data_IF_815423222640
#
_entry.id   IF_815423222640
#
_cell.length_a   1.000
_cell.length_b   1.000
_cell.length_c   1.000
_cell.angle_alpha   90.00
_cell.angle_beta   90.00
_cell.angle_gamma   90.00
#
_symmetry.space_group_name_H-M   'P 1'
#
loop_
_entity.id
_entity.type
_entity.pdbx_description
1 polymer ?
#
# COMPACT_ATOMS: atom_id res chain seq x y z
N UNK A 1 -21.92 20.10 -6.08
CA UNK A 1 -20.38 19.80 -5.35
C UNK A 1 -20.34 18.51 -4.20
N UNK A 2 -21.86 18.61 -3.31
CA UNK A 2 -21.77 17.65 -2.44
C UNK A 2 -22.11 16.02 -2.96
N UNK A 3 -22.84 15.84 -4.19
CA UNK A 3 -22.97 14.75 -4.61
C UNK A 3 -21.75 13.98 -5.15
N UNK A 4 -20.11 14.93 -5.42
CA UNK A 4 -19.19 14.75 -6.21
C UNK A 4 -18.54 13.88 -4.60
N UNK A 5 -18.32 14.78 -3.47
CA UNK A 5 -17.59 14.09 -2.34
C UNK A 5 -18.22 13.30 -1.90
N UNK A 6 -19.72 13.33 -1.49
CA UNK A 6 -20.32 12.16 -1.30
C UNK A 6 -19.71 10.92 -2.47
N UNK A 7 -20.33 10.99 -3.72
CA UNK A 7 -19.85 9.58 -4.65
C UNK A 7 -18.09 9.17 -4.14
N UNK A 8 -16.91 10.14 -4.08
CA UNK A 8 -15.59 10.14 -3.98
C UNK A 8 -15.44 9.07 -2.45
N UNK A 9 -16.57 9.62 -1.20
CA UNK A 9 -16.49 9.20 0.26
C UNK A 9 -17.16 7.79 -0.26
N UNK A 10 -18.20 7.63 -0.59
CA UNK A 10 -19.18 6.30 -0.46
C UNK A 10 -18.46 5.62 -1.34
N UNK A 11 -17.75 6.00 -2.31
CA UNK A 11 -17.29 4.77 -3.37
C UNK A 11 -15.85 4.05 -2.52
N UNK A 12 -15.15 5.28 -2.18
CA UNK A 12 -14.20 4.69 -1.04
C UNK A 12 -14.42 3.53 0.12
N UNK A 13 -15.68 4.29 0.99
CA UNK A 13 -16.10 3.56 2.00
C UNK A 13 -16.44 2.74 1.77
N UNK A 14 -17.33 2.25 0.42
CA UNK A 14 -17.95 0.94 0.16
C UNK A 14 -16.78 0.14 -0.46
N UNK A 15 -15.60 0.30 -1.24
CA UNK A 15 -14.56 -0.65 -1.60
C UNK A 15 -13.90 -1.15 0.14
N UNK A 16 -13.75 -0.24 1.09
CA UNK A 16 -13.40 -1.08 2.40
C UNK A 16 -14.51 -1.76 3.04
N UNK A 17 -15.71 -1.41 3.28
CA UNK A 17 -17.01 -2.08 3.70
C UNK A 17 -17.79 -3.05 2.96
N UNK A 18 -17.77 -3.13 1.93
CA UNK A 18 -18.49 -4.36 1.39
C UNK A 18 -17.89 -5.22 0.92
N UNK A 19 -16.99 -5.40 0.07
CA UNK A 19 -15.51 -6.29 0.30
C UNK A 19 -15.05 -6.75 1.09
N UNK A 20 -15.04 -6.16 2.63
CA UNK A 20 -14.48 -6.81 3.55
C UNK A 20 -12.82 -7.79 3.02
N UNK A 21 -13.16 -8.84 3.23
CA UNK A 21 -12.05 -10.18 3.01
C UNK A 21 -11.98 -10.50 1.91
N UNK A 22 -12.91 -10.13 0.98
CA UNK A 22 -12.81 -10.14 -0.63
C UNK A 22 -12.34 -9.19 -1.43
N UNK A 23 -12.36 -7.78 -0.69
CA UNK A 23 -11.16 -6.52 -0.77
C UNK A 23 -9.72 -6.87 -1.50
N UNK A 24 -9.80 -6.67 -2.76
CA UNK A 24 -8.43 -6.71 -3.39
C UNK A 24 -7.27 -5.71 -2.72
N UNK A 25 -7.59 -4.91 -2.01
CA UNK A 25 -6.68 -3.63 -1.63
C UNK A 25 -5.74 -3.94 -0.54
N UNK A 26 -5.38 -5.01 -0.09
CA UNK A 26 -5.37 -5.65 1.30
C UNK A 26 -3.54 -5.51 1.85
N UNK A 27 -2.54 -5.54 0.69
CA UNK A 27 -1.17 -5.04 0.78
C UNK A 27 -0.93 -3.49 1.06
N UNK A 28 -1.67 -2.74 0.18
CA UNK A 28 -1.90 -1.08 0.14
C UNK A 28 -2.21 -1.04 1.90
N UNK A 29 -3.64 -1.39 2.96
CA UNK A 29 -3.90 -1.16 3.81
C UNK A 29 -2.60 -1.38 5.32
N UNK A 30 -1.92 -2.80 4.41
CA UNK A 30 -1.44 -3.38 5.27
C UNK A 30 -0.21 -2.58 5.61
N UNK A 31 0.23 -2.06 4.54
CA UNK A 31 2.09 -0.99 4.32
C UNK A 31 1.11 -0.01 5.06
N UNK A 32 0.18 0.68 5.04
CA UNK A 32 0.00 1.82 6.12
C UNK A 32 -0.30 1.51 7.79
N UNK A 33 -0.84 0.63 7.61
CA UNK A 33 -0.78 0.04 8.77
C UNK A 33 0.56 -0.18 9.82
N UNK A 34 1.60 -0.71 9.05
CA UNK A 34 2.79 -0.82 9.37
C UNK A 34 3.49 0.52 9.20
N UNK A 35 3.30 0.63 8.47
CA UNK A 35 3.82 2.20 8.20
C UNK A 35 3.90 3.34 9.25
N UNK A 36 2.49 3.54 9.97
CA UNK A 36 2.49 4.39 10.80
C UNK A 36 2.78 4.38 12.33
N UNK A 37 3.25 2.52 12.10
CA UNK A 37 4.06 1.61 13.14
C UNK A 37 5.02 1.88 13.40
N UNK A 38 5.86 1.41 12.47
CA UNK A 38 7.30 1.95 12.32
C UNK A 38 7.90 3.37 12.34
N UNK A 39 7.03 4.15 11.48
CA UNK A 39 7.03 5.44 11.32
C UNK A 39 6.19 6.68 12.41
N UNK A 40 6.59 6.83 13.55
CA UNK A 40 5.36 7.58 14.35
C UNK A 40 5.40 9.14 14.32
N UNK A 41 6.76 9.36 13.86
CA UNK A 41 7.16 10.78 12.98
C UNK A 41 6.11 11.04 11.51
N UNK A 42 5.45 10.15 11.07
CA UNK A 42 4.95 10.02 9.69
C UNK A 42 4.27 11.18 9.35
N UNK A 43 4.79 11.76 8.18
CA UNK A 43 4.13 13.04 7.62
C UNK A 43 2.95 13.25 6.89
N UNK A 44 2.83 12.33 6.01
CA UNK A 44 1.39 11.48 5.06
C UNK A 44 0.29 11.34 5.73
N UNK A 45 -0.55 11.92 4.89
CA UNK A 45 -1.71 11.32 4.98
C UNK A 45 -1.84 9.76 5.13
N UNK A 46 -3.31 9.48 5.23
CA UNK A 46 -3.72 7.93 4.78
C UNK A 46 -4.03 7.83 3.65
N UNK A 47 -4.54 8.57 2.73
CA UNK A 47 -4.47 8.23 1.57
C UNK A 47 -3.35 8.67 0.95
N UNK A 48 -2.05 9.24 1.06
CA UNK A 48 -0.99 9.44 0.39
C UNK A 48 -0.06 8.05 0.82
N UNK A 49 -0.28 7.41 1.90
CA UNK A 49 0.28 5.94 2.26
C UNK A 49 -0.20 5.32 1.83
N UNK A 50 -1.61 5.08 1.51
CA UNK A 50 -2.18 3.85 0.84
C UNK A 50 -1.81 4.02 -0.80
N UNK A 51 -1.73 5.23 -1.04
CA UNK A 51 -1.42 5.17 -2.89
C UNK A 51 0.02 4.72 -2.94
N UNK A 52 1.03 4.92 -2.03
CA UNK A 52 2.30 4.33 -2.17
C UNK A 52 2.33 2.84 -1.78
N UNK A 53 1.56 2.69 -0.76
CA UNK A 53 1.34 0.97 -0.46
C UNK A 53 0.23 0.19 -2.08
N UNK A 54 -0.55 0.85 -2.58
CA UNK A 54 -0.85 0.64 -4.11
C UNK A 54 -0.13 0.01 -5.11
N UNK A 55 1.10 1.17 -4.73
CA UNK A 55 2.09 0.68 -5.97
C UNK A 55 3.03 -0.23 -5.92
N UNK A 56 2.86 -0.64 -4.40
CA UNK A 56 3.57 -1.48 -3.78
C UNK A 56 3.00 -3.06 -3.97
N UNK A 57 1.56 -3.22 -3.66
CA UNK A 57 0.77 -4.30 -3.90
C UNK A 57 1.11 -4.37 -5.59
N UNK A 58 0.78 -3.60 -6.27
CA UNK A 58 1.23 -4.23 -8.16
C UNK A 58 2.73 -4.67 -8.05
N UNK A 59 3.63 -4.83 -7.48
CA UNK A 59 4.60 -5.37 -7.51
C UNK A 59 5.19 -6.68 -7.11
N UNK A 60 4.32 -6.93 -5.82
CA UNK A 60 4.04 -8.15 -5.52
C UNK A 60 3.09 -8.95 -6.11
N UNK A 61 1.92 -8.58 -5.96
CA UNK A 61 0.60 -8.88 -7.19
C UNK A 61 1.72 -9.85 -8.88
N UNK A 62 2.74 -8.61 -8.84
CA UNK A 62 3.41 -9.19 -10.40
C UNK A 62 2.34 -9.04 -11.64
N UNK A 63 2.46 -9.96 -12.78
CA UNK A 63 1.44 -10.12 -13.54
C UNK A 63 0.01 -10.49 -12.85
N UNK A 64 -1.24 -10.04 -12.75
CA UNK A 64 -1.61 -9.77 -14.30
C UNK A 64 -1.55 -7.55 -14.05
N UNK A 65 -1.53 -7.13 -12.36
CA UNK A 65 -1.20 -6.13 -12.12
C UNK A 65 -0.45 -5.15 -12.62
N UNK A 66 0.98 -5.82 -12.95
CA UNK A 66 2.36 -4.43 -13.40
C UNK A 66 1.60 -4.24 -14.71
N UNK A 67 0.97 -4.72 -15.58
CA UNK A 67 0.68 -3.61 -16.63
C UNK A 67 0.00 -2.20 -16.53
N UNK A 68 -0.44 -2.38 -15.02
CA UNK A 68 -1.32 -0.73 -15.03
C UNK A 68 -0.31 -0.02 -13.76
N UNK A 69 0.91 -0.78 -13.50
CA UNK A 69 1.91 0.07 -12.69
C UNK A 69 2.27 1.22 -13.35
N UNK A 70 2.46 1.22 -14.11
CA UNK A 70 3.20 2.63 -15.10
C UNK A 70 1.93 3.89 -15.39
N UNK A 71 0.63 3.37 -15.30
CA UNK A 71 -0.40 4.18 -15.63
C UNK A 71 -0.92 4.42 -13.91
N UNK A 72 -0.51 3.71 -12.64
CA UNK A 72 -1.06 4.31 -11.79
C UNK A 72 0.51 5.23 -11.62
N UNK A 73 1.39 5.03 -11.44
CA UNK A 73 2.95 5.79 -11.35
C UNK A 73 2.45 7.34 -11.99
N UNK A 74 2.15 6.93 -13.21
CA UNK A 74 2.15 8.25 -14.01
C UNK A 74 0.68 9.07 -13.79
N UNK A 75 0.29 8.71 -13.33
CA UNK A 75 -1.31 9.11 -12.20
C UNK A 75 -0.80 10.17 -11.08
N UNK A 76 -0.25 9.33 -10.19
CA UNK A 76 0.32 9.92 -9.01
C UNK A 76 1.47 10.91 -8.77
N UNK A 77 1.96 11.02 -10.03
CA UNK A 77 2.90 11.82 -10.01
C UNK A 77 1.53 12.94 -11.03
N UNK A 78 1.32 13.25 -11.49
CA UNK A 78 0.26 14.48 -11.81
C UNK A 78 -0.59 14.43 -11.11
N UNK A 79 -0.68 14.63 -10.02
CA UNK A 79 -1.82 14.54 -8.76
C UNK A 79 -0.97 15.00 -7.75
N UNK A 80 0.37 14.67 -7.57
CA UNK A 80 1.16 15.23 -6.73
C UNK A 80 1.30 13.80 -5.60
N UNK A 81 0.62 12.93 -5.62
CA UNK A 81 1.14 11.62 -4.78
C UNK A 81 2.27 10.90 -4.83
N UNK A 82 2.74 10.35 -3.76
CA UNK A 82 3.96 9.88 -3.35
C UNK A 82 4.09 8.57 -4.27
N UNK A 83 5.40 8.59 -4.76
CA UNK A 83 5.94 7.10 -5.89
C UNK A 83 7.25 6.55 -5.10
N UNK A 84 7.59 7.26 -3.81
CA UNK A 84 8.66 6.45 -2.82
C UNK A 84 8.50 6.32 -1.85
N UNK A 85 9.18 5.26 -1.09
CA UNK A 85 9.44 5.34 0.20
C UNK A 85 10.37 6.84 1.18
N UNK A 86 10.92 7.14 0.53
CA UNK A 86 11.90 8.24 0.70
C UNK A 86 10.84 9.35 0.84
N UNK A 87 9.54 9.57 0.07
CA UNK A 87 8.28 10.63 0.30
C UNK A 87 7.65 10.54 1.31
N UNK A 88 8.07 9.70 2.24
CA UNK A 88 6.86 9.04 3.75
C UNK A 88 7.93 9.28 4.56
N UNK A 89 9.51 9.76 4.16
CA UNK A 89 10.51 9.50 5.29
C UNK A 89 11.02 8.29 5.81
N UNK A 90 10.82 7.30 4.90
CA UNK A 90 11.30 5.83 5.01
C UNK A 90 12.91 6.01 4.46
N UNK A 91 13.60 5.58 4.92
CA UNK A 91 14.64 5.16 4.21
C UNK A 91 15.99 4.29 5.31
N UNK A 92 15.59 3.73 6.25
CA UNK A 92 16.75 2.71 6.76
C UNK A 92 16.13 1.56 6.37
N UNK A 93 17.33 0.37 6.44
CA UNK A 93 17.09 -0.95 6.50
C UNK A 93 16.50 -1.71 7.36
N UNK A 94 16.57 -1.17 8.55
CA UNK A 94 15.91 -1.53 10.01
C UNK A 94 13.94 -1.13 9.73
N UNK A 95 13.48 -0.07 9.23
CA UNK A 95 12.45 0.45 8.71
C UNK A 95 11.86 -0.82 7.60
N UNK A 96 12.87 -1.04 6.90
CA UNK A 96 12.25 -1.20 5.84
C UNK A 96 11.91 -3.14 6.11
N UNK A 97 12.83 -3.38 6.95
CA UNK A 97 12.39 -5.30 7.22
C UNK A 97 11.71 -5.48 8.64
N UNK A 98 11.34 -3.81 9.34
CA UNK A 98 10.02 -3.94 10.43
C UNK A 98 8.62 -3.89 9.40
N UNK A 99 8.43 -3.22 8.61
CA UNK A 99 7.74 -3.10 8.05
C UNK A 99 7.12 -4.34 6.81
N UNK A 100 8.31 -4.79 6.65
CA UNK A 100 8.35 -6.30 5.58
C UNK A 100 7.76 -7.32 6.40
N UNK A 101 8.17 -7.32 7.72
CA UNK A 101 8.16 -8.35 8.97
C UNK A 101 6.07 -8.05 8.98
N UNK A 102 5.88 -6.88 9.32
CA UNK A 102 4.89 -6.54 9.26
C UNK A 102 3.06 -7.05 8.40
N UNK A 103 3.87 -7.17 7.00
CA UNK A 103 3.19 -7.24 5.84
C UNK A 103 2.64 -8.25 5.67
N UNK A 104 4.18 -9.37 5.86
CA UNK A 104 4.17 -10.66 6.22
C UNK A 104 3.31 -11.62 6.98
N UNK A 105 2.64 -11.23 8.21
CA UNK A 105 2.49 -12.04 9.16
C UNK A 105 1.30 -12.82 8.94
N UNK A 106 1.59 -14.58 9.57
CA UNK A 106 1.30 -15.54 8.82
C UNK A 106 -0.05 -15.58 9.85
N UNK A 107 -0.22 -15.03 10.95
CA UNK A 107 -1.85 -14.47 11.62
C UNK A 107 -2.90 -13.22 10.79
N UNK A 108 -2.02 -12.63 10.04
CA UNK A 108 -2.94 -11.73 9.46
C UNK A 108 -4.03 -12.20 8.56
N UNK A 109 -4.95 -12.76 8.93
CA UNK A 109 -6.03 -12.91 7.75
C UNK A 109 -6.29 -12.53 6.33
N UNK A 110 -6.07 -11.33 6.69
CA UNK A 110 -6.54 -10.16 5.59
C UNK A 110 -5.63 -10.55 4.37
N UNK A 111 -4.29 -10.39 4.57
CA UNK A 111 -2.93 -10.26 3.83
C UNK A 111 -3.34 -11.88 3.28
N UNK A 112 -3.38 -12.91 4.23
CA UNK A 112 -3.09 -14.51 4.16
C UNK A 112 -3.94 -15.36 3.42
N UNK A 113 -5.44 -14.24 3.15
CA UNK A 113 -6.37 -14.97 2.16
C UNK A 113 -6.12 -14.69 1.16
N UNK A 114 -5.46 -13.71 0.47
CA UNK A 114 -5.16 -12.74 -0.90
C UNK A 114 -3.83 -13.11 -1.21
N UNK A 115 -2.73 -13.31 -0.64
CA UNK A 115 -1.50 -13.80 -0.71
C UNK A 115 -1.06 -14.95 0.68
N UNK A 116 -1.52 -16.20 0.20
CA UNK A 116 -1.19 -17.30 1.18
C UNK A 116 0.31 -17.59 0.87
N UNK A 117 1.08 -17.41 2.24
CA UNK A 117 2.40 -17.56 2.49
C UNK A 117 3.48 -16.90 1.80
N UNK A 118 2.82 -15.63 1.84
CA UNK A 118 3.59 -14.18 1.69
C UNK A 118 4.84 -14.06 2.60
N UNK A 119 5.80 -14.14 2.38
CA UNK A 119 7.05 -14.07 3.17
C UNK A 119 7.94 -12.92 3.08
N UNK A 120 7.99 -12.26 4.00
CA UNK A 120 8.93 -11.41 4.19
C UNK A 120 9.49 -10.95 3.84
N UNK A 121 10.89 -11.35 2.62
CA UNK A 121 11.94 -11.53 1.69
C UNK A 121 11.39 -10.79 0.44
N UNK A 122 10.14 -11.57 0.05
CA UNK A 122 9.94 -11.09 -1.11
C UNK A 122 9.27 -9.38 -1.14
N UNK A 123 8.01 -8.82 0.25
CA UNK A 123 8.19 -7.69 0.85
C UNK A 123 9.24 -6.80 0.17
N UNK A 124 10.24 -7.29 1.17
CA UNK A 124 11.45 -6.56 0.99
C UNK A 124 12.49 -6.03 -0.55
N UNK A 125 12.38 -7.51 -1.08
CA UNK A 125 12.13 -6.70 -2.29
C UNK A 125 11.91 -6.01 -2.76
N UNK A 126 9.98 -6.17 -2.91
CA UNK A 126 9.20 -4.71 -3.61
C UNK A 126 9.38 -3.94 -2.48
N UNK A 127 9.45 -3.36 -1.29
CA UNK A 127 10.11 -1.96 -1.16
C UNK A 127 11.39 -1.69 -1.38
N UNK A 128 12.33 -2.18 -2.25
CA UNK A 128 13.47 -1.62 -2.59
C UNK A 128 13.11 -1.04 -3.88
N UNK A 129 12.29 -1.77 -4.46
CA UNK A 129 11.84 -1.31 -5.71
C UNK A 129 11.38 0.24 -5.84
N UNK A 130 10.84 0.33 -4.92
CA UNK A 130 10.11 2.15 -4.57
C UNK A 130 11.06 2.52 -3.47
N UNK A 131 11.99 2.31 -3.05
CA UNK A 131 13.19 3.33 -1.86
C UNK A 131 12.90 4.71 -2.39
N UNK A 132 13.23 4.92 -3.05
CA UNK A 132 13.25 6.31 -3.57
C UNK A 132 14.82 6.57 -3.68
#
# INVERSE_FOLDING_TARGET
MTNLFDTIFLVAASVDGILDQDGRSVIAHAFYNGYVKVKLDYIKTHGEAVALGSLLQTIIEREPSAVYRKEIEDYHAKIGLPLTLKELGLDTDEEFDELSNYISKSNDSRVQSVFPGLEAHIVREALEEIRG
#
